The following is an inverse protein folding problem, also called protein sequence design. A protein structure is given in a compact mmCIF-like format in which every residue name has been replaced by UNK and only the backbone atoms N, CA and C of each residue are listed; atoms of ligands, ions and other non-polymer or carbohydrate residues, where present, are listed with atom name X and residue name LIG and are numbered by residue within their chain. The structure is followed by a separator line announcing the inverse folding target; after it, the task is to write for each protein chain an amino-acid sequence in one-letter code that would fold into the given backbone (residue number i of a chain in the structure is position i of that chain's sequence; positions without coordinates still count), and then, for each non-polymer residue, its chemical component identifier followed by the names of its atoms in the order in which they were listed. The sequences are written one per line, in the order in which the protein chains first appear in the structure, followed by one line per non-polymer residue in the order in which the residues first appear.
data_IF_463378698744
#
_entry.id   IF_463378698744
#
_cell.length_a   1.000
_cell.length_b   1.000
_cell.length_c   1.000
_cell.angle_alpha   90.00
_cell.angle_beta   90.00
_cell.angle_gamma   90.00
#
_symmetry.space_group_name_H-M   'P 1'
#
loop_
_entity.id
_entity.type
_entity.pdbx_description
1 polymer ?
#
# COMPACT_ATOMS: atom_id res chain seq x y z
N UNK A 1 19.08 52.58 -49.31
CA UNK A 1 20.62 51.78 -49.20
C UNK A 1 19.89 50.65 -48.32
N UNK A 2 20.49 49.33 -49.07
CA UNK A 2 20.59 47.96 -48.23
C UNK A 2 21.67 47.78 -47.10
N UNK A 3 21.47 47.27 -46.06
CA UNK A 3 22.10 46.08 -45.90
C UNK A 3 22.02 45.78 -44.47
N UNK A 4 21.10 44.42 -44.34
CA UNK A 4 21.83 43.15 -43.34
C UNK A 4 22.28 43.26 -42.46
N UNK A 5 22.98 42.35 -40.94
CA UNK A 5 22.36 40.62 -40.84
C UNK A 5 22.35 40.38 -39.52
N UNK A 6 21.68 39.70 -38.70
CA UNK A 6 20.96 38.61 -38.01
C UNK A 6 22.53 38.74 -36.34
N UNK A 7 22.00 38.44 -35.54
CA UNK A 7 21.76 36.78 -34.63
C UNK A 7 21.29 37.26 -33.46
N UNK A 8 20.80 36.11 -32.63
CA UNK A 8 20.32 35.61 -31.47
C UNK A 8 20.01 36.23 -30.20
N UNK A 9 18.80 35.38 -29.76
CA UNK A 9 18.03 34.75 -29.31
C UNK A 9 18.37 35.58 -27.56
N UNK A 10 17.46 35.63 -26.82
CA UNK A 10 17.02 35.29 -25.47
C UNK A 10 15.95 35.63 -24.61
N UNK A 11 14.70 35.11 -24.59
CA UNK A 11 13.32 34.52 -24.12
C UNK A 11 13.35 34.78 -22.69
N UNK A 12 12.82 36.15 -22.33
CA UNK A 12 12.57 36.64 -21.16
C UNK A 12 10.63 36.40 -20.93
N UNK A 13 10.18 35.18 -20.82
CA UNK A 13 8.62 35.64 -20.62
C UNK A 13 8.27 35.91 -19.31
N UNK A 14 7.73 37.49 -18.85
CA UNK A 14 7.04 37.74 -18.07
C UNK A 14 5.95 36.94 -17.58
N UNK A 15 5.83 36.24 -16.56
CA UNK A 15 4.73 35.40 -15.98
C UNK A 15 3.49 36.21 -16.22
N UNK A 16 2.68 36.61 -16.68
CA UNK A 16 1.49 36.73 -16.97
C UNK A 16 0.07 35.35 -16.68
N UNK A 17 0.02 35.42 -15.53
CA UNK A 17 -1.55 34.94 -15.01
C UNK A 17 -2.60 34.94 -15.76
N UNK A 18 -3.17 33.99 -16.59
CA UNK A 18 -4.01 34.14 -17.38
C UNK A 18 -4.47 32.92 -18.02
N UNK A 19 -5.55 32.12 -17.48
CA UNK A 19 -6.12 31.31 -18.22
C UNK A 19 -5.88 30.16 -18.81
N UNK A 20 -6.91 29.16 -18.24
CA UNK A 20 -6.69 27.40 -19.12
C UNK A 20 -6.01 26.88 -19.77
N UNK A 21 -4.75 26.56 -19.89
CA UNK A 21 -3.98 25.52 -20.28
C UNK A 21 -4.36 24.42 -20.38
N UNK A 22 -5.42 23.72 -21.31
CA UNK A 22 -5.55 22.91 -22.15
C UNK A 22 -3.68 22.34 -22.39
N UNK A 23 -3.36 21.15 -21.81
CA UNK A 23 -2.32 20.59 -22.49
C UNK A 23 -1.88 20.56 -23.69
N UNK A 24 -1.84 20.81 -24.66
CA UNK A 24 -1.12 21.38 -25.76
C UNK A 24 -0.31 20.04 -26.16
N UNK A 25 -0.67 18.77 -26.56
CA UNK A 25 -0.07 17.75 -27.03
C UNK A 25 0.44 18.17 -28.29
N UNK A 26 1.88 18.39 -28.45
CA UNK A 26 2.21 18.42 -29.38
C UNK A 26 1.63 17.54 -30.65
N UNK A 27 1.02 17.42 -31.90
CA UNK A 27 0.39 16.90 -32.25
C UNK A 27 1.28 15.31 -33.13
N UNK A 28 1.52 13.84 -32.51
CA UNK A 28 2.24 13.16 -33.39
C UNK A 28 0.75 12.18 -33.84
N UNK A 29 0.82 11.98 -35.52
CA UNK A 29 -0.34 11.90 -35.93
C UNK A 29 -0.95 10.54 -35.61
N UNK A 30 -0.31 10.08 -34.34
CA UNK A 30 -0.89 8.70 -34.09
C UNK A 30 -1.29 8.41 -32.50
N UNK A 31 -1.22 9.66 -31.86
CA UNK A 31 -0.84 9.83 -30.43
C UNK A 31 -2.28 9.51 -30.19
N UNK A 32 -2.74 8.87 -29.09
CA UNK A 32 -4.31 8.30 -28.78
C UNK A 32 -3.76 9.18 -27.71
N UNK A 33 -4.73 10.02 -26.42
CA UNK A 33 -4.19 10.25 -24.88
C UNK A 33 -4.90 9.07 -24.24
N UNK A 34 -4.23 8.58 -23.05
CA UNK A 34 -4.79 7.72 -22.00
C UNK A 34 -6.97 8.17 -22.06
N UNK A 35 -7.40 7.44 -22.14
CA UNK A 35 -8.48 7.47 -21.57
C UNK A 35 -9.30 8.15 -20.43
N UNK A 36 -9.75 8.96 -19.69
CA UNK A 36 -10.34 9.37 -18.37
C UNK A 36 -10.93 8.50 -17.95
N UNK A 37 -10.98 8.75 -16.05
CA UNK A 37 -11.71 7.33 -15.51
C UNK A 37 -13.25 7.23 -15.99
N UNK A 38 -13.94 8.15 -16.26
CA UNK A 38 -15.43 8.33 -16.52
C UNK A 38 -15.49 7.41 -18.03
N UNK A 39 -14.37 7.62 -19.00
CA UNK A 39 -14.75 7.06 -20.49
C UNK A 39 -13.96 5.25 -19.96
N UNK A 40 -13.22 5.05 -18.42
CA UNK A 40 -12.88 3.43 -18.35
C UNK A 40 -13.67 3.11 -17.67
N UNK A 41 -14.35 3.41 -16.85
CA UNK A 41 -15.83 3.09 -16.38
C UNK A 41 -16.72 1.92 -17.23
N UNK A 42 -17.09 2.49 -18.52
CA UNK A 42 -18.28 2.39 -19.48
C UNK A 42 -17.21 1.67 -20.29
N UNK A 43 -16.19 1.63 -20.14
CA UNK A 43 -15.12 0.90 -21.43
C UNK A 43 -15.46 -0.49 -21.18
N UNK A 44 -16.10 -1.19 -22.56
CA UNK A 44 -16.74 -2.41 -22.22
C UNK A 44 -15.71 -3.47 -23.24
N UNK A 45 -14.36 -2.80 -23.29
CA UNK A 45 -13.15 -3.72 -23.69
C UNK A 45 -12.84 -4.67 -23.40
N UNK A 46 -13.13 -6.37 -24.14
CA UNK A 46 -12.26 -7.36 -23.41
C UNK A 46 -11.13 -7.87 -24.50
N UNK A 47 -10.99 -6.79 -25.17
CA UNK A 47 -9.88 -7.26 -25.86
C UNK A 47 -8.26 -7.12 -25.16
N UNK A 48 -7.70 -8.06 -24.51
CA UNK A 48 -6.57 -7.91 -23.86
C UNK A 48 -5.31 -7.03 -23.95
N UNK A 49 -5.16 -7.40 -25.51
CA UNK A 49 -3.84 -6.39 -26.04
C UNK A 49 -3.79 -4.47 -25.75
N UNK A 50 -5.19 -4.34 -26.00
CA UNK A 50 -5.73 -2.99 -25.55
C UNK A 50 -6.02 -2.54 -24.26
N UNK A 51 -6.01 -3.36 -23.47
CA UNK A 51 -6.26 -3.29 -22.03
C UNK A 51 -5.02 -2.87 -21.83
N UNK A 52 -3.77 -3.80 -22.17
CA UNK A 52 -2.50 -3.56 -21.82
C UNK A 52 -1.57 -1.90 -22.64
N UNK A 53 -2.41 -1.58 -23.97
CA UNK A 53 -1.58 -0.38 -24.01
C UNK A 53 -2.76 0.65 -23.51
N UNK A 54 -3.82 0.33 -23.04
CA UNK A 54 -4.79 1.55 -22.38
C UNK A 54 -3.61 1.56 -20.65
N UNK A 55 -3.31 0.63 -20.53
CA UNK A 55 -2.70 0.42 -18.98
C UNK A 55 -1.21 1.43 -19.25
N UNK A 56 -0.29 0.85 -20.10
CA UNK A 56 0.59 1.35 -20.48
C UNK A 56 0.71 3.16 -20.80
N UNK A 57 0.10 3.70 -21.32
CA UNK A 57 -0.59 4.98 -21.22
C UNK A 57 -0.96 5.55 -19.94
N UNK A 58 -1.66 4.91 -19.32
CA UNK A 58 -2.06 5.12 -17.68
C UNK A 58 -1.18 5.04 -16.51
N UNK A 59 0.42 4.31 -16.95
CA UNK A 59 1.29 3.89 -16.40
C UNK A 59 2.66 5.47 -16.86
N UNK A 60 2.35 5.38 -17.92
CA UNK A 60 3.23 6.27 -18.56
C UNK A 60 3.06 8.00 -18.12
N UNK A 61 1.41 7.93 -18.10
CA UNK A 61 1.24 10.07 -17.58
C UNK A 61 1.14 9.34 -15.68
N UNK A 62 1.27 8.63 -14.77
CA UNK A 62 1.38 8.67 -13.78
C UNK A 62 2.54 8.70 -13.33
N UNK A 63 3.92 7.93 -14.01
CA UNK A 63 5.32 7.88 -14.01
C UNK A 63 5.46 9.93 -14.46
N UNK A 64 4.92 10.37 -15.17
CA UNK A 64 4.67 12.29 -15.94
C UNK A 64 4.24 12.91 -14.23
N UNK A 65 3.14 12.70 -13.51
CA UNK A 65 2.81 13.16 -12.41
C UNK A 65 3.39 13.31 -11.58
N UNK A 66 4.33 12.01 -10.93
CA UNK A 66 4.89 11.40 -10.15
C UNK A 66 6.47 12.50 -10.11
N UNK A 67 6.72 12.55 -11.29
CA UNK A 67 7.72 13.58 -11.43
C UNK A 67 7.69 15.12 -11.33
N UNK A 68 6.48 15.45 -11.87
CA UNK A 68 5.77 16.92 -11.46
C UNK A 68 5.27 16.65 -9.88
N UNK A 69 5.06 16.71 -9.09
CA UNK A 69 4.61 16.15 -7.47
C UNK A 69 6.23 16.71 -7.25
N UNK A 70 6.92 15.81 -7.37
CA UNK A 70 8.47 16.11 -7.12
C UNK A 70 9.19 17.36 -7.38
N UNK A 71 9.11 18.07 -8.52
CA UNK A 71 9.56 19.22 -8.83
C UNK A 71 8.59 20.41 -8.35
N UNK A 72 7.38 20.30 -7.89
CA UNK A 72 7.01 21.37 -7.63
C UNK A 72 6.71 21.44 -6.05
N UNK A 73 7.26 22.57 -5.41
CA UNK A 73 7.40 22.92 -4.54
C UNK A 73 5.72 22.76 -3.65
N UNK A 74 5.84 22.92 -1.68
CA UNK A 74 4.03 22.16 -1.59
C UNK A 74 3.36 23.38 -1.19
N UNK A 75 2.23 23.13 -1.84
CA UNK A 75 1.11 24.11 -2.10
C UNK A 75 -0.23 23.83 -2.83
N UNK A 76 -1.20 23.77 -2.84
CA UNK A 76 -2.45 23.88 -3.62
C UNK A 76 -2.49 22.75 -5.05
N UNK A 77 -0.98 23.41 -6.01
CA UNK A 77 -0.84 23.10 -7.26
C UNK A 77 -0.26 21.61 -6.80
N UNK A 78 0.48 21.10 -6.26
CA UNK A 78 0.99 19.71 -5.75
C UNK A 78 -0.16 18.75 -5.09
N UNK A 79 -1.03 19.06 -4.93
CA UNK A 79 -2.35 18.86 -3.68
C UNK A 79 -3.16 18.63 -5.27
N UNK A 80 -3.58 19.35 -5.70
CA UNK A 80 -3.94 18.78 -7.49
C UNK A 80 -3.39 17.97 -8.27
N UNK A 81 -2.35 18.16 -8.31
CA UNK A 81 -1.23 16.84 -8.94
C UNK A 81 -1.32 15.09 -7.89
N UNK A 82 -1.59 15.44 -7.01
CA UNK A 82 -1.90 14.40 -6.09
C UNK A 82 -2.93 13.90 -6.67
N UNK A 83 -4.20 14.56 -5.88
CA UNK A 83 -5.08 13.91 -6.67
C UNK A 83 -5.93 13.28 -7.75
N UNK A 84 -5.21 14.01 -9.07
CA UNK A 84 -4.54 13.39 -10.27
C UNK A 84 -3.96 12.34 -10.57
N UNK A 85 -2.91 12.31 -9.97
CA UNK A 85 -2.31 11.12 -9.67
C UNK A 85 -2.97 10.15 -9.09
N UNK A 86 -3.72 10.33 -7.89
CA UNK A 86 -4.63 8.97 -7.16
C UNK A 86 -5.93 8.65 -8.49
N UNK A 87 -6.48 9.57 -9.52
CA UNK A 87 -7.52 9.20 -9.85
C UNK A 87 -7.18 8.08 -11.11
N UNK A 88 -5.59 8.70 -11.47
CA UNK A 88 -4.97 7.41 -12.39
C UNK A 88 -4.69 6.22 -11.72
N UNK A 89 -4.19 6.30 -10.18
CA UNK A 89 -4.07 5.02 -9.42
C UNK A 89 -5.05 4.31 -9.12
N UNK A 90 -6.35 4.45 -9.36
CA UNK A 90 -7.35 3.98 -9.44
C UNK A 90 -7.66 3.56 -11.01
N UNK A 91 -7.88 4.36 -11.73
CA UNK A 91 -7.32 4.04 -13.15
C UNK A 91 -7.10 2.89 -13.42
N UNK A 92 -5.76 2.84 -13.20
CA UNK A 92 -4.56 1.54 -13.50
C UNK A 92 -5.45 0.42 -12.63
N UNK A 93 -5.72 0.65 -11.58
CA UNK A 93 -6.22 -0.21 -10.64
C UNK A 93 -7.53 -1.03 -11.29
N UNK A 94 -8.56 -0.89 -12.00
CA UNK A 94 -9.71 -0.84 -12.72
C UNK A 94 -9.13 -2.05 -13.52
N UNK A 95 -8.12 -1.34 -14.71
CA UNK A 95 -7.91 -2.10 -16.25
C UNK A 95 -7.03 -3.05 -15.48
N UNK A 96 -5.96 -3.07 -14.19
CA UNK A 96 -5.36 -4.74 -13.68
C UNK A 96 -6.46 -6.02 -13.49
N UNK A 97 -7.76 -4.99 -12.64
CA UNK A 97 -8.89 -5.79 -12.77
C UNK A 97 -9.76 -6.58 -13.80
N UNK A 98 -9.49 -5.84 -14.73
CA UNK A 98 -10.34 -5.96 -16.15
C UNK A 98 -9.25 -6.80 -17.09
N UNK A 99 -8.07 -6.40 -16.92
CA UNK A 99 -7.08 -7.70 -17.75
C UNK A 99 -7.27 -8.79 -17.11
N UNK A 100 -7.28 -9.37 -15.52
CA UNK A 100 -7.57 -10.59 -14.90
C UNK A 100 -8.91 -11.16 -15.08
N UNK A 101 -9.94 -10.47 -15.21
CA UNK A 101 -11.22 -11.57 -15.69
C UNK A 101 -11.17 -11.69 -17.36
N UNK A 102 -10.36 -11.08 -18.41
CA UNK A 102 -10.29 -11.18 -19.79
C UNK A 102 -9.48 -12.70 -19.97
N UNK A 103 -8.21 -12.75 -19.05
CA UNK A 103 -7.34 -13.79 -19.16
C UNK A 103 -7.87 -15.30 -18.71
N UNK A 104 -8.24 -15.31 -18.42
CA UNK A 104 -9.73 -16.80 -17.96
C UNK A 104 -10.81 -17.08 -19.53
N UNK A 105 -9.89 -18.01 -20.05
CA UNK A 105 -10.95 -18.57 -20.56
C UNK A 105 -11.80 -19.73 -19.85
N UNK A 106 -13.40 -19.56 -19.49
CA UNK A 106 -13.87 -20.10 -18.92
C UNK A 106 -13.50 -21.47 -18.18
N UNK A 107 -13.21 -22.17 -16.92
CA UNK A 107 -12.84 -22.92 -16.01
C UNK A 107 -13.33 -22.98 -15.01
N UNK A 108 -14.43 -23.16 -14.78
CA UNK A 108 -15.19 -23.63 -13.19
C UNK A 108 -14.63 -24.90 -12.87
N UNK A 109 -14.82 -24.12 -11.43
CA UNK A 109 -13.79 -25.26 -10.35
C UNK A 109 -12.44 -25.05 -9.68
N UNK A 110 -11.54 -24.73 -10.31
CA UNK A 110 -10.51 -24.31 -9.92
C UNK A 110 -10.69 -22.66 -9.11
N UNK A 111 -10.84 -22.15 -9.68
CA UNK A 111 -10.89 -20.69 -9.46
C UNK A 111 -11.52 -20.37 -7.97
N UNK A 112 -12.60 -21.01 -7.74
CA UNK A 112 -13.42 -20.74 -6.87
C UNK A 112 -13.19 -21.61 -5.46
N UNK A 113 -11.95 -21.89 -5.39
CA UNK A 113 -11.06 -22.07 -4.47
C UNK A 113 -10.29 -21.37 -4.01
N UNK A 114 -9.53 -20.80 -5.32
CA UNK A 114 -8.18 -19.81 -5.06
C UNK A 114 -8.93 -18.40 -4.50
N UNK A 115 -10.22 -18.15 -5.31
CA UNK A 115 -11.52 -17.00 -4.69
C UNK A 115 -11.64 -16.85 -3.78
N UNK A 116 -12.06 -17.98 -2.75
CA UNK A 116 -12.23 -18.80 -1.28
C UNK A 116 -11.35 -18.52 -0.18
N UNK A 117 -10.14 -18.80 -0.90
CA UNK A 117 -8.59 -18.81 0.04
C UNK A 117 -8.19 -17.14 0.14
N UNK A 118 -8.27 -16.43 -1.12
CA UNK A 118 -8.50 -14.61 -0.64
C UNK A 118 -9.47 -14.03 0.22
N UNK A 119 -10.90 -14.44 -0.16
CA UNK A 119 -11.72 -14.05 0.62
C UNK A 119 -11.59 -14.41 2.14
N UNK A 120 -10.97 -15.62 2.71
CA UNK A 120 -10.67 -16.33 3.87
C UNK A 120 -8.97 -15.27 4.73
N UNK A 121 -8.50 -15.10 3.64
CA UNK A 121 -7.18 -14.51 3.74
C UNK A 121 -7.46 -12.58 4.13
N UNK A 122 -8.24 -12.34 3.15
CA UNK A 122 -8.97 -10.95 4.00
C UNK A 122 -9.55 -11.06 5.06
N UNK A 123 -10.74 -11.88 5.46
CA UNK A 123 -11.37 -11.97 6.53
C UNK A 123 -10.45 -12.66 7.93
N UNK A 124 -9.77 -12.94 7.59
CA UNK A 124 -8.75 -13.31 8.80
C UNK A 124 -8.10 -11.75 9.05
N UNK A 125 -7.90 -11.55 7.97
CA UNK A 125 -6.72 -9.92 8.02
C UNK A 125 -8.06 -8.72 9.00
N UNK A 126 -9.18 -8.72 8.47
CA UNK A 126 -9.94 -7.94 8.88
C UNK A 126 -10.27 -8.12 10.61
N UNK A 127 -10.51 -9.17 10.65
CA UNK A 127 -10.38 -10.05 12.34
C UNK A 127 -9.18 -9.50 13.08
N UNK A 128 -7.94 -9.62 12.22
CA UNK A 128 -6.48 -9.37 13.01
C UNK A 128 -7.08 -8.23 13.57
N UNK A 129 -7.04 -7.23 12.43
CA UNK A 129 -7.12 -5.47 12.81
C UNK A 129 -8.11 -5.26 14.05
N UNK A 130 -9.19 -6.18 14.06
CA UNK A 130 -10.15 -5.45 14.78
C UNK A 130 -10.07 -6.01 15.79
N UNK A 131 -9.07 -6.88 16.05
CA UNK A 131 -8.44 -7.90 17.24
C UNK A 131 -7.45 -6.69 17.73
N UNK A 132 -6.25 -6.23 17.19
CA UNK A 132 -5.49 -5.39 17.87
C UNK A 132 -5.96 -3.84 18.27
N UNK A 133 -7.22 -3.65 17.47
CA UNK A 133 -7.43 -2.59 17.97
C UNK A 133 -8.71 -2.34 19.26
N UNK A 134 -8.94 -3.68 19.46
CA UNK A 134 -9.59 -4.09 21.05
C UNK A 134 -8.71 -4.22 21.81
N UNK A 135 -7.51 -4.75 21.49
CA UNK A 135 -6.85 -5.32 22.73
C UNK A 135 -5.76 -4.00 23.14
N UNK A 136 -5.83 -2.87 22.32
CA UNK A 136 -5.46 -1.18 22.67
C UNK A 136 -6.54 -0.83 22.83
N UNK A 137 -7.97 -0.62 22.81
CA UNK A 137 -9.15 -0.15 23.25
C UNK A 137 -9.11 -0.78 25.05
N UNK A 138 -9.15 -1.89 24.95
CA UNK A 138 -8.72 -2.52 26.44
C UNK A 138 -7.78 -2.19 27.01
N UNK A 139 -6.80 -1.87 26.66
CA UNK A 139 -5.18 -1.56 27.48
C UNK A 139 -5.50 -0.14 28.22
N UNK A 140 -6.22 1.19 27.02
CA UNK A 140 -6.55 2.31 27.47
C UNK A 140 -7.28 2.12 28.11
N UNK A 141 -8.47 1.12 28.74
CA UNK A 141 -9.81 1.17 29.63
C UNK A 141 -9.05 0.88 31.56
N UNK A 142 -8.51 -0.15 31.04
CA UNK A 142 -7.90 -1.24 32.03
C UNK A 142 -6.86 0.35 32.66
N UNK A 143 -6.12 1.22 31.76
CA UNK A 143 -4.99 2.34 32.36
C UNK A 143 -6.04 3.02 33.25
N UNK A 144 -7.11 3.46 32.23
CA UNK A 144 -8.35 4.44 32.95
C UNK A 144 -9.02 4.26 34.50
N UNK A 145 -8.96 2.73 34.31
CA UNK A 145 -10.13 2.31 35.65
C UNK A 145 -8.41 1.83 36.66
N UNK A 146 -7.27 1.68 36.45
CA UNK A 146 -6.57 1.94 37.23
C UNK A 146 -6.19 2.99 37.83
N UNK A 147 -6.31 4.32 36.82
CA UNK A 147 -5.89 5.64 37.65
C UNK A 147 -7.41 6.19 38.53
N UNK A 148 -8.34 5.75 38.44
CA UNK A 148 -9.74 5.67 38.51
C UNK A 148 -9.64 5.01 40.21
N UNK A 149 -9.09 3.85 40.31
CA UNK A 149 -9.15 3.50 41.50
C UNK A 149 -7.83 3.72 42.37
N UNK A 150 -6.76 3.61 41.82
CA UNK A 150 -5.70 4.62 42.46
C UNK A 150 -6.32 5.78 43.34
N UNK A 151 -7.00 7.00 42.81
CA UNK A 151 -7.31 8.19 43.06
C UNK A 151 -8.52 7.78 43.89
N UNK A 152 -9.58 7.12 43.93
CA UNK A 152 -10.26 6.63 45.31
C UNK A 152 -9.64 6.27 46.38
N UNK A 153 -8.87 5.14 46.30
CA UNK A 153 -7.73 4.89 47.31
C UNK A 153 -7.41 6.24 47.95
N UNK A 154 -6.77 7.41 46.79
CA UNK A 154 -5.57 8.60 47.66
C UNK A 154 -7.16 9.17 48.41
N UNK A 155 -8.22 9.64 48.06
CA UNK A 155 -9.28 9.80 48.30
C UNK A 155 -9.94 9.75 49.83
N UNK A 156 -8.97 8.17 50.28
CA UNK A 156 -9.80 7.72 51.54
C UNK A 156 -10.87 7.03 51.58
N UNK A 157 -11.30 6.45 50.15
CA UNK A 157 -12.08 5.28 50.29
C UNK A 157 -11.69 3.52 50.33
N UNK A 158 -11.84 3.14 51.23
CA UNK A 158 -10.99 1.81 51.20
C UNK A 158 -11.73 1.13 50.42
N UNK A 159 -11.41 0.64 48.85
CA UNK A 159 -12.13 -0.13 48.08
C UNK A 159 -12.33 -1.55 49.10
N UNK A 160 -13.50 -1.83 49.07
CA UNK A 160 -14.51 -2.91 49.86
C UNK A 160 -13.40 -4.04 48.55
N UNK A 161 -13.22 -5.35 49.10
CA UNK A 161 -12.46 -5.90 48.31
C UNK A 161 -13.63 -6.43 46.88
N UNK A 162 -14.51 -5.97 47.02
CA UNK A 162 -15.57 -6.56 46.53
C UNK A 162 -16.05 -6.16 45.14
N UNK A 163 -14.94 -5.05 44.44
CA UNK A 163 -15.54 -4.20 43.30
C UNK A 163 -14.43 -5.09 41.97
N UNK A 164 -13.24 -5.16 42.52
CA UNK A 164 -12.73 -6.24 41.33
C UNK A 164 -13.13 -7.49 41.55
N UNK A 165 -13.23 -8.16 40.22
CA UNK A 165 -12.99 -9.86 40.26
C UNK A 165 -11.99 -10.26 41.43
N UNK A 166 -12.63 -10.92 42.51
CA UNK A 166 -11.91 -11.92 42.89
C UNK A 166 -11.11 -12.86 42.06
N UNK A 167 -10.54 -12.91 41.22
CA UNK A 167 -9.20 -13.92 40.51
C UNK A 167 -8.73 -14.56 42.03
N UNK A 168 -9.90 -15.50 42.47
CA UNK A 168 -9.45 -16.56 43.43
C UNK A 168 -8.52 -16.92 42.41
N UNK A 169 -7.41 -17.35 43.01
CA UNK A 169 -5.67 -18.11 42.99
C UNK A 169 -4.33 -17.22 42.75
N UNK A 170 -4.68 -16.02 42.27
CA UNK A 170 -3.07 -15.72 41.87
C UNK A 170 -3.26 -14.22 41.61
N UNK A 171 -1.99 -14.01 42.51
CA UNK A 171 -1.97 -12.02 42.55
C UNK A 171 -2.07 -11.52 41.50
N UNK A 172 -2.10 -10.18 41.45
CA UNK A 172 -1.24 -9.40 40.39
C UNK A 172 -0.59 -9.55 39.78
N UNK A 173 0.55 -9.24 40.73
CA UNK A 173 2.05 -10.06 40.59
C UNK A 173 2.47 -11.00 39.87
N UNK A 174 1.46 -11.87 40.43
CA UNK A 174 1.67 -13.50 39.32
C UNK A 174 1.50 -13.59 38.05
N UNK A 175 -0.20 -13.01 37.73
CA UNK A 175 -0.36 -12.78 36.26
C UNK A 175 0.39 -12.01 35.28
N UNK A 176 1.10 -10.87 36.22
CA UNK A 176 1.88 -9.94 35.56
C UNK A 176 3.36 -10.88 35.38
N UNK A 177 4.31 -11.61 35.83
CA UNK A 177 4.74 -12.57 35.86
C UNK A 177 5.00 -13.40 34.93
N UNK A 178 3.63 -13.91 34.87
CA UNK A 178 3.05 -15.10 34.18
C UNK A 178 3.05 -14.31 32.73
N UNK A 179 2.79 -13.15 32.28
CA UNK A 179 2.77 -12.41 31.07
C UNK A 179 3.60 -11.71 30.66
N UNK A 180 4.64 -11.25 31.42
CA UNK A 180 5.90 -10.76 31.23
C UNK A 180 7.21 -12.14 30.96
N UNK A 181 7.16 -13.34 31.38
CA UNK A 181 7.34 -14.54 30.66
C UNK A 181 7.31 -15.21 29.33
N UNK A 182 5.42 -14.52 28.98
CA UNK A 182 4.94 -14.84 28.17
C UNK A 182 5.86 -14.41 26.51
N UNK A 183 5.74 -13.05 27.35
CA UNK A 183 6.33 -12.21 25.89
C UNK A 183 8.00 -12.29 26.24
N UNK A 184 8.07 -12.66 27.00
CA UNK A 184 9.73 -12.80 26.64
C UNK A 184 10.08 -14.61 25.72
N UNK A 185 9.12 -15.22 25.81
CA UNK A 185 9.31 -16.63 25.20
C UNK A 185 8.40 -15.95 23.82
N UNK A 186 7.55 -15.44 23.39
CA UNK A 186 7.17 -14.81 22.42
C UNK A 186 8.43 -14.33 21.27
N UNK A 187 8.79 -13.39 22.14
CA UNK A 187 9.91 -12.58 21.80
C UNK A 187 11.32 -13.90 21.31
N UNK A 188 11.70 -14.75 21.90
CA UNK A 188 12.73 -15.47 21.69
C UNK A 188 12.36 -16.29 20.00
N UNK A 189 10.59 -17.07 19.90
CA UNK A 189 10.37 -17.57 19.08
C UNK A 189 10.45 -16.55 17.69
N UNK A 190 9.71 -15.15 17.81
CA UNK A 190 10.28 -14.29 16.65
C UNK A 190 11.79 -13.79 16.26
N UNK A 191 12.95 -13.90 17.16
CA UNK A 191 14.03 -13.75 16.77
C UNK A 191 14.50 -14.88 15.82
N UNK A 192 14.04 -16.16 16.70
CA UNK A 192 14.56 -17.32 16.20
C UNK A 192 13.67 -17.90 14.66
N UNK A 193 12.48 -16.92 14.33
CA UNK A 193 12.00 -17.21 13.05
C UNK A 193 12.62 -16.22 12.15
N UNK A 194 12.92 -15.19 12.78
CA UNK A 194 13.83 -14.35 11.92
C UNK A 194 14.54 -14.82 11.07
N UNK A 195 15.69 -15.57 11.90
CA UNK A 195 16.95 -16.45 12.02
C UNK A 195 16.71 -17.00 10.55
N UNK A 196 15.58 -17.90 10.83
CA UNK A 196 15.57 -19.04 10.12
C UNK A 196 15.04 -18.61 8.97
N UNK A 197 14.31 -17.53 8.54
CA UNK A 197 13.65 -16.87 7.45
C UNK A 197 15.31 -15.97 6.49
N UNK A 198 15.96 -15.76 7.26
CA UNK A 198 17.23 -15.17 7.32
C UNK A 198 17.78 -16.68 6.19
N UNK A 199 18.32 -17.44 7.00
CA UNK A 199 18.66 -18.42 6.46
C UNK A 199 18.18 -19.47 5.49
N UNK A 200 16.61 -19.59 5.31
CA UNK A 200 16.12 -19.64 4.05
C UNK A 200 16.11 -19.17 2.82
N UNK A 201 16.57 -17.30 2.86
CA UNK A 201 16.92 -16.58 1.82
C UNK A 201 18.51 -17.14 1.31
N UNK A 202 19.35 -17.39 2.51
CA UNK A 202 20.87 -17.77 1.64
C UNK A 202 20.76 -18.80 1.15
N UNK A 203 19.94 -19.60 1.51
CA UNK A 203 19.85 -21.27 0.89
C UNK A 203 19.32 -21.02 -0.37
N UNK A 204 17.88 -20.09 -0.49
CA UNK A 204 17.92 -20.04 -1.79
C UNK A 204 18.49 -19.40 -2.96
N UNK A 205 19.22 -18.41 -2.18
CA UNK A 205 20.28 -17.52 -3.30
C UNK A 205 21.53 -18.42 -3.32
N UNK A 206 21.63 -19.67 -2.29
CA UNK A 206 22.97 -20.44 -3.05
C UNK A 206 22.41 -21.40 -4.20
N UNK A 207 21.22 -22.03 -4.12
CA UNK A 207 20.56 -22.72 -4.70
C UNK A 207 20.22 -22.12 -6.38
N UNK A 208 20.08 -21.02 -6.37
CA UNK A 208 19.75 -20.45 -7.68
C UNK A 208 20.95 -20.14 -8.13
N UNK A 209 22.40 -19.58 -7.37
CA UNK A 209 23.10 -19.66 -7.84
C UNK A 209 24.26 -21.07 -8.73
N UNK A 210 23.85 -22.27 -7.74
CA UNK A 210 24.62 -23.72 -7.76
C UNK A 210 23.42 -23.78 -9.14
N UNK A 211 22.03 -23.72 -9.60
CA UNK A 211 21.41 -23.98 -10.80
C UNK A 211 22.18 -23.09 -12.06
N UNK A 212 22.25 -21.87 -11.98
CA UNK A 212 22.84 -20.93 -12.70
C UNK A 212 23.89 -21.68 -13.13
N UNK A 213 25.12 -22.37 -12.64
CA UNK A 213 26.13 -23.04 -12.68
C UNK A 213 25.95 -24.38 -13.26
N UNK A 214 25.42 -24.84 -13.07
CA UNK A 214 25.25 -26.08 -13.77
C UNK A 214 24.34 -25.79 -15.01
N UNK A 215 23.46 -25.03 -15.33
CA UNK A 215 22.77 -24.43 -16.69
C UNK A 215 24.05 -23.89 -17.64
N UNK A 216 25.41 -23.30 -17.39
CA UNK A 216 26.64 -23.21 -17.59
C UNK A 216 27.48 -24.29 -18.16
N UNK A 217 27.19 -25.44 -17.36
CA UNK A 217 28.19 -26.12 -17.83
C UNK A 217 27.54 -27.40 -19.01
N UNK A 218 26.05 -27.19 -18.66
CA UNK A 218 25.01 -28.22 -19.92
C UNK A 218 25.30 -27.23 -21.10
N UNK A 219 26.06 -26.46 -20.88
CA UNK A 219 25.70 -25.43 -22.55
C UNK A 219 27.07 -25.64 -23.35
N UNK A 220 28.25 -26.29 -22.67
CA UNK A 220 29.12 -26.62 -23.21
C UNK A 220 28.89 -28.16 -23.47
#
# INVERSE_FOLDING_TARGET
MLRNCNCASSNKHSLQCQDDQEIVWIENPGYVPPKSGHELENWECEDRPRIEEEMEKQNKLLKCLHEQIQAVPDGDVKKLLEERAWSVQQTVTALRRRRRSVAEPTKNEENAESESIRGLMLEEKQLLAVQTNLLEEIAVEKKQVAELCWSLVKLGYQTTEEVFPKIEGDSWESFLADALLEEAARSTLIEELARLKSECAVLRANLELAQYDQNQVTRF
#
